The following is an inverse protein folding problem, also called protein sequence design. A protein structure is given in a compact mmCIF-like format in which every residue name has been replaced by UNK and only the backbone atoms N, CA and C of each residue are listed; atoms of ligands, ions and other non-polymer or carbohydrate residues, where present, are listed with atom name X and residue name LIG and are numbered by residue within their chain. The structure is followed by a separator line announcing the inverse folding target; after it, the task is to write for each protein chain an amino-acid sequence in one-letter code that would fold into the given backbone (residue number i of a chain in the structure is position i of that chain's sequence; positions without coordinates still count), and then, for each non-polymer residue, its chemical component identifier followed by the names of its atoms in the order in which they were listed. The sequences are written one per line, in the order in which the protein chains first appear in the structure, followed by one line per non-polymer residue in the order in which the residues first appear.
data_IF_694856867284
#
_entry.id   IF_694856867284
#
_cell.length_a   1.000
_cell.length_b   1.000
_cell.length_c   1.000
_cell.angle_alpha   90.00
_cell.angle_beta   90.00
_cell.angle_gamma   90.00
#
_symmetry.space_group_name_H-M   'P 1'
#
loop_
_entity.id
_entity.type
_entity.pdbx_description
1 polymer ?
#
# COMPACT_ATOMS: atom_id res chain seq x y z
N UNK A 1 5.95 -14.91 17.17
CA UNK A 1 5.50 -13.91 17.54
C UNK A 1 4.67 -13.27 15.96
N UNK A 2 3.54 -13.19 15.71
CA UNK A 2 3.30 -12.80 14.44
C UNK A 2 1.63 -12.22 14.39
N UNK A 3 2.48 -10.41 13.98
CA UNK A 3 1.61 -9.38 14.27
C UNK A 3 0.58 -9.71 12.90
N UNK A 4 -0.88 -9.90 13.54
CA UNK A 4 -1.74 -10.18 12.92
C UNK A 4 -2.56 -8.93 12.69
N UNK A 5 -2.39 -8.13 11.87
CA UNK A 5 -2.91 -7.33 11.40
C UNK A 5 -4.40 -7.16 10.99
N UNK A 6 -4.97 -7.62 12.05
CA UNK A 6 -6.49 -7.56 11.49
C UNK A 6 -7.16 -6.53 11.62
N UNK A 7 -7.46 -5.08 10.75
CA UNK A 7 -8.03 -4.40 10.98
C UNK A 7 -9.33 -4.78 11.15
N UNK A 8 -10.58 -4.93 12.53
CA UNK A 8 -11.48 -5.03 12.72
C UNK A 8 -12.14 -4.11 11.91
N UNK A 9 -13.51 -4.22 11.56
CA UNK A 9 -14.52 -3.38 10.57
C UNK A 9 -14.91 -2.60 12.15
N UNK A 10 -14.77 -1.64 12.22
CA UNK A 10 -14.68 -0.83 13.51
C UNK A 10 -15.51 0.06 13.03
N UNK A 11 -17.29 -0.37 13.86
CA UNK A 11 -18.24 0.45 13.69
C UNK A 11 -18.00 1.40 14.75
N UNK A 12 -18.23 2.65 14.23
CA UNK A 12 -18.66 4.04 14.70
C UNK A 12 -17.46 4.95 14.98
N UNK A 13 -17.07 5.08 13.84
CA UNK A 13 -16.07 6.46 13.62
C UNK A 13 -15.87 6.39 11.84
N UNK A 14 -15.99 8.07 11.11
CA UNK A 14 -15.36 8.27 9.93
C UNK A 14 -14.23 8.19 10.34
N UNK A 15 -12.87 6.77 10.32
CA UNK A 15 -11.68 7.04 10.09
C UNK A 15 -11.39 7.63 8.78
N UNK A 16 -10.63 9.01 9.30
CA UNK A 16 -10.58 9.77 7.92
C UNK A 16 -9.23 9.27 7.58
N UNK A 17 -9.38 8.20 6.07
CA UNK A 17 -8.32 7.22 5.79
C UNK A 17 -7.41 8.81 5.00
N UNK A 18 -6.06 8.74 5.57
CA UNK A 18 -5.42 9.52 4.52
C UNK A 18 -4.15 8.97 3.96
N UNK A 19 -4.29 9.30 2.04
CA UNK A 19 -3.55 8.56 1.29
C UNK A 19 -1.71 9.25 2.03
N UNK A 20 -0.90 8.12 2.27
CA UNK A 20 0.33 8.52 2.11
C UNK A 20 1.31 8.22 1.15
N UNK A 21 2.42 8.66 0.85
CA UNK A 21 3.16 8.21 0.39
C UNK A 21 4.36 7.25 0.59
N UNK A 22 4.87 6.63 -0.13
CA UNK A 22 5.76 5.98 1.09
C UNK A 22 7.17 5.80 -0.06
N UNK A 23 7.96 5.97 0.23
CA UNK A 23 8.98 5.29 -1.03
C UNK A 23 10.37 5.12 -0.29
N UNK A 24 11.62 3.81 -0.64
CA UNK A 24 12.77 4.04 -0.16
C UNK A 24 13.78 4.64 -0.54
N UNK A 25 15.11 4.72 0.27
CA UNK A 25 15.90 5.71 -0.22
C UNK A 25 16.26 5.81 -1.86
N UNK A 26 16.48 4.54 -1.63
CA UNK A 26 16.85 4.30 -3.21
C UNK A 26 16.01 4.20 -4.35
N UNK A 27 14.77 5.12 -4.45
CA UNK A 27 13.85 4.97 -5.57
C UNK A 27 13.22 3.91 -5.72
N UNK A 28 12.89 2.88 -4.11
CA UNK A 28 11.79 1.99 -4.45
C UNK A 28 10.49 2.45 -3.79
N UNK A 29 9.67 1.65 -4.88
CA UNK A 29 7.98 2.54 -4.20
C UNK A 29 7.31 0.78 -3.91
N UNK A 30 6.62 1.09 -3.17
CA UNK A 30 5.77 -0.25 -3.05
C UNK A 30 4.17 -0.29 -3.53
N UNK A 31 3.93 -1.68 -3.92
CA UNK A 31 3.01 -1.62 -4.88
C UNK A 31 2.69 -2.75 -4.50
N UNK A 32 0.77 -3.37 -4.84
CA UNK A 32 0.50 -4.72 -4.84
C UNK A 32 0.52 -5.76 -5.97
N UNK A 33 1.06 -6.72 -5.50
CA UNK A 33 1.38 -7.92 -6.32
C UNK A 33 0.65 -9.04 -6.19
N UNK A 34 -0.30 -9.73 -6.83
CA UNK A 34 -1.10 -11.01 -6.28
C UNK A 34 -1.25 -10.95 -4.74
N UNK A 35 -1.81 -9.78 -4.36
CA UNK A 35 -2.38 -9.86 -2.95
C UNK A 35 -1.40 -9.71 -2.08
N UNK A 36 0.42 -9.39 -2.43
CA UNK A 36 1.41 -9.44 -1.42
C UNK A 36 1.72 -7.81 -1.61
N UNK A 37 2.19 -7.05 -0.70
CA UNK A 37 2.69 -5.90 -0.79
C UNK A 37 4.54 -6.09 -0.79
N UNK A 38 4.72 -5.17 -2.29
CA UNK A 38 6.06 -5.47 -3.03
C UNK A 38 6.91 -4.15 -2.85
N UNK A 39 7.75 -4.36 -2.42
CA UNK A 39 8.92 -2.77 -2.88
C UNK A 39 9.97 -3.63 -3.81
N UNK A 40 9.92 -2.32 -5.14
CA UNK A 40 10.42 -2.59 -6.21
C UNK A 40 10.34 -1.35 -7.07
N UNK A 41 11.18 -1.14 -8.29
CA UNK A 41 11.40 -0.65 -9.14
C UNK A 41 9.95 -0.67 -10.21
N UNK A 42 9.58 0.40 -10.30
CA UNK A 42 8.51 0.42 -11.05
C UNK A 42 8.94 1.31 -12.52
N UNK A 43 9.18 0.43 -13.61
CA UNK A 43 9.67 0.80 -15.08
C UNK A 43 8.60 1.02 -15.65
N UNK A 44 8.60 2.63 -16.38
CA UNK A 44 8.18 3.17 -17.44
C UNK A 44 6.32 2.84 -16.77
N UNK A 45 5.46 3.31 -17.82
CA UNK A 45 4.14 3.79 -17.57
C UNK A 45 3.30 2.84 -16.15
N UNK A 46 3.69 1.79 -15.61
CA UNK A 46 2.90 1.38 -14.33
C UNK A 46 3.21 2.12 -13.47
N UNK A 47 3.34 3.24 -13.13
CA UNK A 47 3.24 4.26 -12.32
C UNK A 47 1.86 4.62 -11.82
N UNK A 48 1.09 4.49 -13.29
CA UNK A 48 -0.42 4.84 -12.62
C UNK A 48 -0.89 2.92 -12.93
N UNK A 49 -0.61 2.66 -11.56
CA UNK A 49 -1.89 1.49 -11.29
C UNK A 49 -2.72 2.08 -10.45
N UNK A 50 -3.48 3.13 -11.64
CA UNK A 50 -4.87 3.08 -11.36
C UNK A 50 -6.03 2.09 -11.15
N UNK A 51 -6.12 2.39 -10.21
CA UNK A 51 -7.68 1.11 -9.44
C UNK A 51 -8.90 1.25 -10.36
N UNK A 52 -9.22 0.08 -11.16
CA UNK A 52 -10.38 -0.21 -11.33
C UNK A 52 -11.12 -0.50 -10.59
#
# INVERSE_FOLDING_TARGET
MALEAACRPLGRRPCRMQAFRIWDINQKTFYLRNNQLVAGYLQGPNIKLEGS
#
